data_IF_365832897020
#
_entry.id   IF_365832897020
#
_cell.length_a   1.000
_cell.length_b   1.000
_cell.length_c   1.000
_cell.angle_alpha   90.00
_cell.angle_beta   90.00
_cell.angle_gamma   90.00
#
_symmetry.space_group_name_H-M   'P 1'
#
loop_
_entity.id
_entity.type
_entity.pdbx_description
1 polymer ?
#
# COMPACT_ATOMS: atom_id res chain seq x y z
N UNK A 1 4.39 12.53 -15.39
CA UNK A 1 2.72 12.38 -15.85
C UNK A 1 1.42 13.24 -15.31
N UNK A 2 0.68 12.93 -15.67
CA UNK A 2 -0.87 12.61 -14.63
C UNK A 2 -0.73 11.85 -13.91
N UNK A 3 -1.55 11.88 -12.76
CA UNK A 3 -1.63 10.49 -12.22
C UNK A 3 -2.54 9.85 -12.80
N UNK A 4 -2.07 8.29 -12.24
CA UNK A 4 -2.87 7.05 -12.99
C UNK A 4 -3.41 6.11 -12.21
N UNK A 5 -2.89 6.53 -10.72
CA UNK A 5 -3.40 5.72 -9.67
C UNK A 5 -3.70 6.60 -8.16
N UNK A 6 -4.78 6.83 -7.57
CA UNK A 6 -4.91 7.35 -6.44
C UNK A 6 -4.50 5.93 -5.25
N UNK A 7 -3.71 6.05 -4.71
CA UNK A 7 -3.74 5.41 -3.28
C UNK A 7 -3.48 5.92 -2.20
N UNK A 8 -3.52 5.27 -1.00
CA UNK A 8 -3.25 5.45 0.65
C UNK A 8 -2.78 4.76 1.46
N UNK A 9 -2.47 4.99 2.26
CA UNK A 9 -1.79 3.88 3.18
C UNK A 9 -3.04 3.45 3.87
N UNK A 10 -2.89 1.37 4.30
CA UNK A 10 -3.94 1.02 5.15
C UNK A 10 -3.12 0.12 5.99
N UNK A 11 -3.88 -0.84 7.23
CA UNK A 11 -3.18 -1.25 7.43
C UNK A 11 -3.16 -2.27 7.23
N UNK A 12 -2.15 -3.53 7.57
CA UNK A 12 -2.34 -5.24 8.09
C UNK A 12 -2.14 -5.79 8.88
N UNK A 13 -2.87 -6.52 9.14
CA UNK A 13 -2.69 -7.64 10.40
C UNK A 13 -2.86 -9.24 10.21
N UNK A 14 -2.55 -9.78 11.29
CA UNK A 14 -2.75 -11.01 11.15
C UNK A 14 -3.96 -12.07 10.59
N UNK A 15 -3.95 -12.74 9.86
CA UNK A 15 -5.40 -13.07 9.41
C UNK A 15 -6.79 -13.31 10.78
N UNK A 16 -5.93 -14.12 11.64
CA UNK A 16 -6.82 -13.87 12.99
C UNK A 16 -7.08 -13.37 13.97
N UNK A 17 -6.08 -11.62 13.91
CA UNK A 17 -6.11 -10.92 14.28
C UNK A 17 -7.55 -10.46 14.39
N UNK A 18 -8.60 -10.46 15.46
CA UNK A 18 -9.61 -9.67 15.66
C UNK A 18 -9.70 -8.75 16.58
N UNK A 19 -8.58 -7.78 17.09
CA UNK A 19 -8.28 -7.07 17.79
C UNK A 19 -7.95 -5.71 17.42
N UNK A 20 -7.43 -5.53 15.94
CA UNK A 20 -7.42 -4.28 15.67
C UNK A 20 -7.93 -4.29 13.93
N UNK A 21 -8.60 -3.37 14.37
CA UNK A 21 -9.85 -3.04 13.26
C UNK A 21 -9.35 -1.96 12.51
N UNK A 22 -8.02 -1.49 12.87
CA UNK A 22 -7.61 -0.38 11.88
C UNK A 22 -6.55 0.97 12.67
N UNK A 23 -6.69 1.97 12.22
CA UNK A 23 -5.33 2.72 12.58
C UNK A 23 -5.18 3.21 13.89
N UNK A 24 -6.62 3.94 14.81
CA UNK A 24 -6.74 3.68 16.32
C UNK A 24 -6.68 2.77 16.91
N UNK A 25 -6.79 1.56 17.04
CA UNK A 25 -5.94 0.51 17.76
C UNK A 25 -4.95 0.38 17.79
N UNK A 26 -4.09 0.85 17.07
CA UNK A 26 -2.39 0.33 17.24
C UNK A 26 -1.31 1.22 18.29
N UNK A 27 -2.34 1.93 18.77
CA UNK A 27 -1.50 2.53 20.47
C UNK A 27 -1.06 1.46 21.35
N UNK A 28 0.23 1.79 21.60
CA UNK A 28 1.00 0.41 21.90
C UNK A 28 1.65 -0.86 21.56
N UNK A 29 0.73 -0.87 20.14
CA UNK A 29 1.55 -1.77 19.40
C UNK A 29 2.82 -1.83 18.42
N UNK A 30 3.32 -2.73 18.20
CA UNK A 30 4.44 -3.44 17.54
C UNK A 30 4.09 -3.02 15.87
N UNK A 31 4.88 -2.10 15.45
CA UNK A 31 4.48 -1.80 14.12
C UNK A 31 5.59 -1.86 13.02
N UNK A 32 5.26 -2.76 12.08
CA UNK A 32 6.32 -2.78 10.75
C UNK A 32 6.44 -2.03 9.54
N UNK A 33 7.39 -1.23 9.32
CA UNK A 33 6.91 -0.59 8.36
C UNK A 33 8.44 -0.59 7.33
N UNK A 34 7.93 -0.12 5.69
CA UNK A 34 9.21 -0.06 4.98
C UNK A 34 9.73 1.44 5.54
N UNK A 35 10.91 1.69 5.68
CA UNK A 35 12.01 2.91 5.68
C UNK A 35 11.98 3.69 4.33
N UNK A 36 11.52 5.00 4.75
CA UNK A 36 11.75 6.22 3.82
C UNK A 36 10.33 5.99 3.27
N UNK A 37 9.45 5.59 3.64
CA UNK A 37 7.62 5.78 3.34
C UNK A 37 6.98 6.51 4.00
N UNK A 38 5.86 7.18 3.04
CA UNK A 38 4.61 7.74 3.87
C UNK A 38 3.88 6.91 5.29
N UNK A 39 3.74 5.45 4.55
CA UNK A 39 3.46 4.91 5.91
C UNK A 39 4.04 4.52 7.42
N UNK A 40 5.89 4.71 6.76
CA UNK A 40 6.83 4.71 8.03
C UNK A 40 6.70 5.86 8.91
N UNK A 41 6.27 7.45 8.17
CA UNK A 41 5.79 8.45 9.00
C UNK A 41 4.64 8.26 9.26
N UNK A 42 3.37 7.85 8.91
CA UNK A 42 2.39 7.70 9.85
C UNK A 42 2.33 7.15 10.97
N UNK A 43 3.45 5.58 10.97
CA UNK A 43 3.23 4.85 12.07
C UNK A 43 3.93 5.70 13.43
N UNK A 44 4.90 6.68 12.90
CA UNK A 44 5.77 7.44 14.07
C UNK A 44 4.57 8.71 14.26
N UNK A 45 3.41 8.58 14.30
CA UNK A 45 2.25 9.51 14.74
C UNK A 45 1.66 8.44 15.69
N UNK A 46 1.64 7.48 15.87
CA UNK A 46 0.96 6.16 16.50
C UNK A 46 1.88 6.15 17.82
N UNK A 47 0.54 6.53 18.76
CA UNK A 47 1.31 6.74 20.93
C UNK A 47 1.88 5.69 21.41
N UNK A 48 2.70 5.44 21.68
CA UNK A 48 3.69 4.96 22.43
C UNK A 48 3.70 3.34 21.46
N UNK A 49 3.58 3.54 20.14
CA UNK A 49 3.99 2.28 18.99
C UNK A 49 5.12 1.94 19.13
N UNK A 50 5.83 0.61 19.04
CA UNK A 50 7.05 0.45 18.32
C UNK A 50 7.43 -0.01 17.39
N UNK A 51 7.90 1.28 16.47
CA UNK A 51 8.20 0.96 14.90
C UNK A 51 9.61 0.18 14.62
N UNK A 52 9.44 -0.70 13.82
CA UNK A 52 10.44 -1.22 13.22
C UNK A 52 10.64 -1.30 12.07
N UNK A 53 11.64 -0.49 11.30
CA UNK A 53 11.52 -0.38 9.95
C UNK A 53 12.93 -1.42 8.85
N UNK A 54 12.03 -1.39 7.87
CA UNK A 54 12.69 -2.94 7.27
C UNK A 54 12.70 -2.23 5.82
N UNK A 55 13.82 -2.78 5.12
CA UNK A 55 14.32 -2.58 3.76
C UNK A 55 12.90 -2.33 2.58
N UNK A 56 12.14 -3.01 2.79
CA UNK A 56 11.42 -3.34 1.66
C UNK A 56 10.32 -4.07 2.85
N UNK A 57 8.74 -4.10 1.51
CA UNK A 57 7.49 -4.40 2.52
C UNK A 57 7.80 -5.82 3.00
N UNK A 58 8.33 -6.79 1.74
CA UNK A 58 8.19 -8.01 1.92
C UNK A 58 8.65 -8.74 3.88
N UNK A 59 10.26 -8.26 3.64
CA UNK A 59 10.65 -7.98 5.14
C UNK A 59 9.47 -7.63 6.33
N UNK A 60 8.91 -6.49 6.24
CA UNK A 60 7.94 -5.91 7.16
C UNK A 60 6.87 -7.10 7.30
N UNK A 61 6.42 -7.33 6.01
CA UNK A 61 4.98 -8.13 6.24
C UNK A 61 5.77 -9.84 6.83
N UNK A 62 6.82 -10.29 6.79
CA UNK A 62 7.57 -11.56 7.37
C UNK A 62 7.63 -11.34 9.12
N UNK A 63 7.84 -10.11 9.06
CA UNK A 63 8.04 -9.75 10.55
C UNK A 63 6.45 -9.52 11.02
N UNK A 64 5.51 -9.26 10.58
CA UNK A 64 4.37 -9.52 10.96
C UNK A 64 3.95 -11.40 11.43
N UNK A 65 4.48 -12.26 10.18
CA UNK A 65 3.85 -13.09 10.01
C UNK A 65 4.65 -13.87 10.95
N UNK A 66 5.75 -13.74 11.68
CA UNK A 66 6.43 -14.64 12.37
C UNK A 66 5.93 -13.78 14.09
N UNK A 67 5.45 -13.08 14.08
CA UNK A 67 4.81 -12.46 15.09
C UNK A 67 5.41 -11.53 16.03
N UNK A 68 6.58 -11.11 15.42
CA UNK A 68 7.72 -9.84 15.66
C UNK A 68 6.74 -8.46 15.64
N UNK A 69 6.09 -8.01 15.00
CA UNK A 69 4.87 -7.09 14.55
C UNK A 69 3.35 -7.47 14.80
N UNK A 70 2.95 -6.96 15.66
CA UNK A 70 1.56 -6.79 15.29
C UNK A 70 0.80 -6.04 14.32
N UNK A 71 1.31 -4.76 13.41
CA UNK A 71 0.37 -4.77 12.21
C UNK A 71 1.49 -3.81 11.05
N UNK A 72 1.37 -3.68 9.86
CA UNK A 72 2.32 -3.41 9.24
C UNK A 72 1.18 -2.19 8.22
N UNK A 73 1.91 -0.81 8.44
CA UNK A 73 1.41 0.26 7.21
C UNK A 73 1.90 0.40 6.45
N UNK A 74 1.46 0.16 5.26
CA UNK A 74 1.66 0.22 4.06
C UNK A 74 1.06 0.55 3.00
N UNK A 75 1.45 1.27 1.39
CA UNK A 75 0.50 1.72 0.57
C UNK A 75 -0.90 0.61 0.35
N UNK A 76 -2.21 1.20 -0.02
CA UNK A 76 -3.06 -0.07 -0.02
C UNK A 76 -2.95 -0.79 -1.35
N UNK A 77 -2.01 -0.05 -2.47
CA UNK A 77 -1.91 -1.48 -3.95
C UNK A 77 -0.93 -2.27 -3.08
N UNK A 78 0.38 -1.73 -2.31
CA UNK A 78 1.49 -2.76 -2.26
C UNK A 78 1.21 -4.07 -1.18
N UNK A 79 0.37 -3.65 -0.06
CA UNK A 79 -0.50 -4.27 0.56
C UNK A 79 -1.42 -5.31 0.08
N UNK A 80 -1.67 -4.91 -1.08
CA UNK A 80 -3.32 -5.93 -1.84
C UNK A 80 -2.14 -6.54 -2.77
N UNK A 81 -1.43 -6.48 -3.35
CA UNK A 81 -0.44 -7.24 -4.22
C UNK A 81 0.22 -8.41 -3.05
N UNK A 82 0.52 -7.92 -2.04
CA UNK A 82 1.37 -9.16 -1.13
C UNK A 82 -0.04 -9.68 -0.97
N UNK A 83 -1.17 -9.56 -0.63
CA UNK A 83 -2.18 -10.70 -0.01
C UNK A 83 -2.42 -11.56 -1.71
N UNK A 84 -2.78 -10.75 -3.08
CA UNK A 84 -2.45 -11.94 -3.90
C UNK A 84 -1.81 -12.61 -4.09
N UNK A 85 -0.75 -12.09 -4.06
CA UNK A 85 0.56 -12.90 -4.09
C UNK A 85 0.76 -14.20 -3.17
N UNK A 86 -0.41 -14.55 -1.92
CA UNK A 86 -0.23 -15.67 -1.36
C UNK A 86 -0.26 -15.34 -0.36
N UNK A 87 -0.13 -14.09 0.39
CA UNK A 87 0.09 -13.66 1.85
C UNK A 87 -1.40 -13.31 2.70
N UNK A 88 -2.59 -13.82 1.46
CA UNK A 88 -3.87 -13.48 2.46
C UNK A 88 -4.21 -14.90 3.11
N UNK A 89 -3.16 -15.89 3.02
CA UNK A 89 -3.17 -17.15 3.91
C UNK A 89 -2.50 -16.85 5.44
N UNK A 90 -1.71 -15.98 5.91
CA UNK A 90 -1.55 -15.03 6.87
C UNK A 90 -2.00 -14.03 7.58
N UNK A 91 -2.95 -13.23 6.24
CA UNK A 91 -2.60 -11.51 6.97
C UNK A 91 -3.98 -11.02 6.40
N UNK A 92 -4.36 -9.83 6.77
CA UNK A 92 -5.60 -9.46 6.03
C UNK A 92 -5.44 -8.15 6.20
N UNK A 93 -5.84 -7.32 5.45
CA UNK A 93 -6.05 -5.30 5.95
C UNK A 93 -7.48 -5.24 6.62
N UNK A 94 -6.98 -4.10 7.21
CA UNK A 94 -7.93 -3.64 8.12
C UNK A 94 -8.14 -2.36 7.86
N UNK A 95 -9.72 -1.80 8.75
CA UNK A 95 -9.91 -0.36 8.62
C UNK A 95 -10.09 0.26 7.46
N UNK A 96 -10.40 1.75 7.44
CA UNK A 96 -10.31 2.66 5.61
C UNK A 96 -8.96 2.53 5.35
N UNK A 97 -9.28 3.35 3.98
CA UNK A 97 -7.62 3.69 3.39
C UNK A 97 -7.27 5.21 4.09
N UNK A 98 -6.10 5.56 4.50
CA UNK A 98 -5.69 7.12 4.92
C UNK A 98 -5.01 7.45 3.91
N UNK A 99 -4.35 8.89 4.09
CA UNK A 99 -4.09 9.78 3.60
C UNK A 99 -3.88 9.29 1.55
N UNK A 100 -4.79 10.02 1.18
CA UNK A 100 -4.78 10.34 -0.40
C UNK A 100 -3.64 10.44 -0.91
N UNK A 101 -3.03 9.37 -1.79
CA UNK A 101 -1.80 9.55 -2.51
C UNK A 101 -1.97 9.79 -4.10
N UNK A 102 -1.13 10.37 -4.53
CA UNK A 102 -1.49 10.13 -6.07
C UNK A 102 -0.06 9.47 -6.58
N UNK A 103 0.01 8.53 -7.48
CA UNK A 103 0.89 8.05 -8.25
C UNK A 103 0.82 8.42 -9.43
N UNK A 104 2.54 8.44 -9.87
CA UNK A 104 2.64 9.37 -11.32
C UNK A 104 3.86 9.19 -11.72
N UNK A 105 4.36 8.51 -13.26
CA UNK A 105 5.66 8.37 -13.62
C UNK A 105 6.59 9.81 -14.01
N UNK A 106 7.67 9.11 -13.35
CA UNK A 106 8.27 10.66 -13.58
C UNK A 106 9.31 10.60 -14.61
N UNK A 107 9.80 11.60 -15.05
CA UNK A 107 10.35 11.40 -16.50
C UNK A 107 11.53 12.68 -16.21
N UNK A 108 12.87 12.47 -17.05
CA UNK A 108 13.72 13.59 -16.79
C UNK A 108 13.51 15.41 -16.78
N UNK A 109 13.62 16.24 -16.02
CA UNK A 109 12.87 17.65 -16.21
C UNK A 109 13.60 18.15 -17.57
N UNK A 110 12.02 18.69 -18.39
CA UNK A 110 12.68 19.15 -19.90
C UNK A 110 11.75 17.92 -20.94
N UNK A 111 11.96 17.08 -20.24
CA UNK A 111 11.24 15.70 -21.57
C UNK A 111 9.88 15.97 -21.51
N UNK A 112 9.15 16.80 -22.15
CA UNK A 112 8.21 17.32 -21.97
C UNK A 112 7.43 16.30 -23.18
N UNK A 113 7.34 15.86 -24.08
CA UNK A 113 6.90 15.33 -25.07
C UNK A 113 7.28 13.91 -24.60
N UNK A 114 8.18 13.24 -23.88
CA UNK A 114 7.90 11.81 -22.85
C UNK A 114 6.56 11.60 -21.96
N UNK A 115 6.54 12.89 -21.24
CA UNK A 115 5.19 13.36 -20.29
C UNK A 115 4.19 13.31 -21.31
N UNK A 116 3.71 14.12 -22.08
CA UNK A 116 3.19 13.93 -23.37
C UNK A 116 2.26 12.58 -23.72
N UNK A 117 3.40 12.34 -24.07
CA UNK A 117 2.98 10.39 -24.82
C UNK A 117 2.67 10.04 -23.70
N UNK A 118 3.21 9.47 -22.42
CA UNK A 118 2.99 8.91 -21.15
C UNK A 118 1.54 9.41 -21.00
N UNK A 119 1.18 10.48 -20.55
CA UNK A 119 -0.38 10.87 -20.53
C UNK A 119 -1.34 10.39 -21.37
N UNK A 120 -0.90 10.39 -22.99
CA UNK A 120 -2.07 10.51 -23.95
C UNK A 120 -1.86 8.79 -23.78
N UNK A 121 -0.92 7.88 -23.31
CA UNK A 121 -1.36 6.45 -23.51
C UNK A 121 -2.15 6.11 -22.14
N UNK A 122 -1.76 6.80 -21.16
CA UNK A 122 -2.58 6.58 -19.84
C UNK A 122 -4.24 6.77 -20.20
N UNK A 123 -4.60 7.63 -20.54
CA UNK A 123 -5.88 8.27 -20.63
C UNK A 123 -6.45 7.12 -22.00
N UNK A 124 -6.01 6.49 -23.27
CA UNK A 124 -6.52 5.62 -23.88
C UNK A 124 -6.83 4.56 -23.17
N UNK A 125 -6.05 3.75 -22.39
CA UNK A 125 -6.10 2.78 -21.45
C UNK A 125 -7.21 2.70 -20.63
N UNK A 126 -7.47 3.59 -19.90
CA UNK A 126 -8.81 4.25 -19.57
C UNK A 126 -9.61 4.18 -20.17
N UNK A 127 -9.67 4.74 -21.35
CA UNK A 127 -10.83 4.68 -21.89
C UNK A 127 -11.39 3.22 -22.59
N UNK A 128 -10.26 2.49 -23.46
CA UNK A 128 -10.25 1.28 -23.50
C UNK A 128 -10.62 0.32 -23.02
N UNK A 129 -10.48 -0.02 -21.43
CA UNK A 129 -10.81 -0.84 -20.83
C UNK A 129 -9.56 -1.65 -20.28
N UNK A 130 -8.32 -1.06 -20.46
CA UNK A 130 -7.22 -1.96 -20.56
C UNK A 130 -6.38 -1.63 -18.83
N UNK A 131 -6.91 -0.70 -18.30
CA UNK A 131 -6.40 -0.25 -17.03
C UNK A 131 -7.45 -0.97 -16.74
N UNK A 132 -8.20 -1.00 -16.38
CA UNK A 132 -9.73 -1.98 -15.62
C UNK A 132 -8.74 -3.59 -15.56
N UNK A 133 -8.47 -3.87 -16.62
CA UNK A 133 -8.02 -5.40 -17.20
C UNK A 133 -6.70 -5.50 -16.08
N UNK A 134 -5.76 -4.65 -15.92
CA UNK A 134 -4.83 -4.33 -15.27
C UNK A 134 -4.69 -4.54 -14.30
N UNK A 135 -5.42 -3.21 -13.46
CA UNK A 135 -6.08 -3.55 -12.32
C UNK A 135 -6.49 -4.69 -11.69
N UNK A 136 -7.50 -5.29 -12.19
CA UNK A 136 -8.13 -6.91 -11.84
C UNK A 136 -6.94 -8.15 -11.86
N UNK A 137 -6.28 -8.02 -12.77
CA UNK A 137 -4.72 -8.53 -13.23
C UNK A 137 -3.77 -8.45 -11.76
N UNK A 138 -3.77 -7.19 -11.40
CA UNK A 138 -2.61 -7.03 -10.58
C UNK A 138 -3.05 -7.13 -8.68
N UNK A 139 -4.33 -6.63 -8.47
CA UNK A 139 -4.78 -6.86 -7.10
C UNK A 139 -6.37 -7.43 -7.03
N UNK A 140 -6.72 -7.78 -8.13
CA UNK A 140 -7.98 -8.38 -7.35
C UNK A 140 -9.22 -7.86 -8.01
N UNK A 141 -10.34 -8.41 -8.26
CA UNK A 141 -11.56 -7.82 -8.24
C UNK A 141 -12.07 -6.80 -6.85
N UNK A 142 -12.05 -5.78 -6.87
CA UNK A 142 -12.50 -4.59 -5.82
C UNK A 142 -13.96 -5.34 -5.63
N UNK A 143 -14.15 -6.06 -3.85
CA UNK A 143 -14.85 -6.69 -2.88
C UNK A 143 -15.52 -5.49 -3.13
N UNK A 144 -16.80 -5.08 -3.84
CA UNK A 144 -17.90 -3.88 -3.57
C UNK A 144 -18.43 -3.92 -1.85
#
# INVERSE_FOLDING_TARGET
>A
SDPYYTSGLIVMVKKDDDTIKGFSDLEGKRIAVQIGTTGANKAGEVKNAKVTAFNDNTAAAMELKNGGADAVINDSPVLKYYLQQGGSADAKVVGAVMNSEDYGIAVKKGNDKLAAEINKALAEMKQNGEYDKLYKTWFGEEKK
#
